data_IF_478995995596
#
_entry.id   IF_478995995596
#
_cell.length_a   1.000
_cell.length_b   1.000
_cell.length_c   1.000
_cell.angle_alpha   90.00
_cell.angle_beta   90.00
_cell.angle_gamma   90.00
#
_symmetry.space_group_name_H-M   'P 1'
#
loop_
_entity.id
_entity.type
_entity.pdbx_description
1 polymer ?
#
# COMPACT_ATOMS: atom_id res chain seq x y z
N UNK A 1 11.06 17.78 -2.35
CA UNK A 1 10.39 16.58 -2.61
C UNK A 1 9.58 16.76 -1.25
N UNK A 2 8.33 16.79 -1.24
CA UNK A 2 7.33 16.80 -0.24
C UNK A 2 6.84 16.27 0.83
N UNK A 3 7.63 16.61 2.62
CA UNK A 3 7.25 15.90 3.43
C UNK A 3 5.97 14.62 3.44
N UNK A 4 5.92 13.65 4.00
CA UNK A 4 5.01 12.90 4.04
C UNK A 4 4.33 13.24 4.95
N UNK A 5 2.52 13.09 5.09
CA UNK A 5 1.63 13.62 5.94
C UNK A 5 1.07 12.27 6.42
N UNK A 6 0.64 12.89 7.99
CA UNK A 6 0.16 11.84 8.60
C UNK A 6 -0.90 11.86 9.31
N UNK A 7 -1.80 13.07 8.80
CA UNK A 7 -3.27 13.48 9.08
C UNK A 7 -4.53 13.38 8.63
N UNK A 8 -3.98 11.77 8.12
CA UNK A 8 -5.51 11.81 6.80
C UNK A 8 -6.61 11.76 7.64
N UNK A 9 -7.81 12.30 6.95
CA UNK A 9 -9.02 12.38 7.92
C UNK A 9 -9.63 10.80 7.12
N UNK A 10 -10.48 10.30 7.69
CA UNK A 10 -11.82 9.36 6.93
C UNK A 10 -12.11 9.80 5.50
N UNK A 11 -12.70 10.83 5.28
CA UNK A 11 -13.04 11.88 4.27
C UNK A 11 -12.47 12.03 2.88
N UNK A 12 -10.89 12.35 4.04
CA UNK A 12 -10.10 12.37 2.58
C UNK A 12 -9.65 10.84 2.05
N UNK A 13 -9.56 10.02 3.07
CA UNK A 13 -8.76 8.60 2.50
C UNK A 13 -10.53 8.31 1.29
N UNK A 14 -11.39 8.14 1.77
CA UNK A 14 -12.51 7.72 1.00
C UNK A 14 -12.78 8.76 -0.27
N UNK A 15 -12.11 9.66 -0.30
CA UNK A 15 -12.10 10.51 -1.80
C UNK A 15 -11.06 10.29 -3.00
N UNK A 16 -10.05 9.50 -2.00
CA UNK A 16 -8.98 9.02 -2.87
C UNK A 16 -9.21 7.49 -3.50
N UNK A 17 -9.96 6.37 -2.83
CA UNK A 17 -11.06 5.33 -2.86
C UNK A 17 -11.94 5.28 -3.79
N UNK A 18 -12.64 6.64 -3.84
CA UNK A 18 -13.78 7.11 -4.62
C UNK A 18 -13.02 7.35 -6.45
N UNK A 19 -11.72 7.57 -6.62
CA UNK A 19 -11.36 8.21 -7.80
C UNK A 19 -11.56 7.43 -8.73
N UNK A 20 -11.94 7.90 -10.04
CA UNK A 20 -12.09 6.90 -11.06
C UNK A 20 -10.46 6.18 -10.94
N UNK A 21 -10.66 4.95 -11.39
CA UNK A 21 -9.55 3.60 -11.40
C UNK A 21 -8.64 4.01 -12.43
N UNK A 22 -8.56 4.74 -13.26
CA UNK A 22 -7.32 4.85 -14.08
C UNK A 22 -6.28 6.19 -13.88
N UNK A 23 -7.38 7.31 -13.25
CA UNK A 23 -6.97 8.14 -13.04
C UNK A 23 -6.12 8.45 -11.16
N UNK A 24 -6.77 7.37 -10.77
CA UNK A 24 -5.88 6.67 -9.17
C UNK A 24 -4.45 5.99 -9.63
N UNK A 25 -4.63 4.82 -10.45
CA UNK A 25 -3.49 4.32 -11.42
C UNK A 25 -2.44 5.26 -11.78
N UNK A 26 -2.91 6.58 -12.79
CA UNK A 26 -1.66 7.69 -13.07
C UNK A 26 -1.12 8.14 -11.80
N UNK A 27 -1.81 8.62 -10.96
CA UNK A 27 -1.41 9.43 -9.88
C UNK A 27 -0.59 8.46 -9.17
N UNK A 28 -1.26 7.03 -8.54
CA UNK A 28 0.08 6.41 -7.81
C UNK A 28 0.98 6.03 -8.74
N UNK A 29 1.18 6.05 -9.80
CA UNK A 29 2.18 5.62 -10.73
C UNK A 29 3.23 6.89 -10.38
N UNK A 30 2.79 8.18 -10.84
CA UNK A 30 3.60 9.38 -10.85
C UNK A 30 4.23 9.40 -9.39
N UNK A 31 3.57 8.87 -8.64
CA UNK A 31 4.03 9.16 -6.91
C UNK A 31 4.61 8.03 -6.45
N UNK A 32 5.22 6.75 -6.90
CA UNK A 32 5.93 5.89 -7.33
C UNK A 32 7.34 6.49 -7.17
N UNK A 33 7.01 6.95 -9.10
CA UNK A 33 8.35 7.56 -9.44
C UNK A 33 9.00 8.84 -9.11
N UNK A 34 8.04 9.70 -8.05
CA UNK A 34 8.80 10.89 -7.10
C UNK A 34 10.18 10.24 -6.07
N UNK A 35 9.21 8.96 -5.65
CA UNK A 35 9.87 8.45 -4.37
C UNK A 35 10.94 7.19 -4.66
N UNK A 36 10.41 6.08 -5.71
CA UNK A 36 11.50 5.46 -5.81
C UNK A 36 12.03 4.99 -7.02
N UNK A 37 13.26 4.25 -7.39
CA UNK A 37 13.29 3.62 -8.80
C UNK A 37 12.10 2.79 -8.97
N UNK A 38 11.98 3.48 -10.20
CA UNK A 38 10.69 2.39 -10.93
C UNK A 38 11.55 0.77 -11.50
N UNK A 39 12.85 0.61 -11.63
CA UNK A 39 13.39 -0.12 -11.79
C UNK A 39 13.51 -1.34 -10.71
N UNK A 40 13.30 -0.39 -9.32
CA UNK A 40 14.72 -1.71 -8.28
C UNK A 40 12.76 -2.17 -7.59
N UNK A 41 13.03 -3.50 -7.30
CA UNK A 41 11.82 -4.14 -6.26
C UNK A 41 12.47 -4.87 -5.21
N UNK A 42 11.70 -4.75 -4.05
CA UNK A 42 12.13 -5.17 -2.87
C UNK A 42 12.32 -6.82 -2.84
N UNK A 43 13.36 -7.57 -2.56
CA UNK A 43 13.02 -8.83 -2.41
C UNK A 43 13.49 -9.52 -0.75
N UNK A 44 11.78 -9.44 -0.53
CA UNK A 44 11.95 -10.65 0.87
C UNK A 44 11.69 -12.16 0.90
N UNK A 45 12.30 -12.80 1.36
CA UNK A 45 11.89 -14.46 1.73
C UNK A 45 11.24 -14.75 3.48
N UNK A 46 10.04 -15.21 2.92
CA UNK A 46 9.76 -15.54 4.40
C UNK A 46 9.69 -16.96 4.69
N UNK A 47 9.86 -17.59 6.18
CA UNK A 47 9.51 -18.94 6.34
C UNK A 47 8.32 -18.80 7.51
N UNK A 48 7.34 -20.08 7.23
CA UNK A 48 6.29 -20.70 8.32
C UNK A 48 7.08 -21.31 8.85
N UNK A 49 7.67 -21.07 10.42
CA UNK A 49 8.86 -21.95 11.02
C UNK A 49 8.05 -22.85 11.68
N UNK A 50 6.10 -22.67 11.72
CA UNK A 50 5.21 -23.44 12.73
C UNK A 50 3.65 -23.23 11.50
N UNK A 51 3.51 -24.03 11.07
CA UNK A 51 2.36 -23.86 10.13
C UNK A 51 1.39 -24.90 10.71
N UNK A 52 0.02 -23.88 11.00
CA UNK A 52 -1.31 -24.53 11.89
C UNK A 52 -1.35 -24.73 13.17
N UNK A 53 -2.18 -25.31 13.95
CA UNK A 53 -2.42 -24.98 15.07
C UNK A 53 -2.25 -23.67 15.92
N UNK A 54 -3.20 -22.58 15.23
CA UNK A 54 -3.00 -21.11 15.57
C UNK A 54 -4.30 -21.24 16.42
N UNK A 55 -4.79 -21.00 17.70
CA UNK A 55 -5.55 -20.64 18.20
C UNK A 55 -6.89 -19.37 17.62
N UNK A 56 -6.35 -18.87 17.10
CA UNK A 56 -6.77 -17.63 16.30
C UNK A 56 -7.79 -18.02 15.39
N UNK A 57 -9.00 -17.64 15.30
CA UNK A 57 -10.50 -17.67 14.60
C UNK A 57 -9.76 -16.81 14.13
N UNK A 58 -9.39 -16.16 12.90
CA UNK A 58 -8.76 -15.30 11.85
C UNK A 58 -10.32 -15.97 10.46
N UNK A 59 -11.28 -14.56 10.44
CA UNK A 59 -11.83 -15.02 9.68
C UNK A 59 -11.65 -14.23 7.92
N UNK A 60 -10.36 -14.61 7.73
CA UNK A 60 -9.52 -13.81 6.34
C UNK A 60 -9.83 -15.10 5.12
#
# INVERSE_FOLDING_TARGET
MTEPRYDWTIDEVLAVIERPFHDLLAAAHACHRERFDPHEIEGAKLLSIKTGACPEDCAY
#
